data_IF_043613693821
#
_entry.id   IF_043613693821
#
_cell.length_a   1.000
_cell.length_b   1.000
_cell.length_c   1.000
_cell.angle_alpha   90.00
_cell.angle_beta   90.00
_cell.angle_gamma   90.00
#
_symmetry.space_group_name_H-M   'P 1'
#
loop_
_entity.id
_entity.type
_entity.pdbx_description
1 polymer ?
#
# COMPACT_ATOMS: atom_id res chain seq x y z
N UNK A 1 -21.65 18.16 -27.28
CA UNK A 1 -20.49 17.72 -26.55
C UNK A 1 -21.22 17.63 -25.08
N UNK A 2 -21.99 16.22 -25.13
CA UNK A 2 -22.36 15.95 -23.77
C UNK A 2 -21.74 15.62 -22.49
N UNK A 3 -20.99 16.19 -21.54
CA UNK A 3 -20.51 16.02 -20.18
C UNK A 3 -21.42 14.68 -20.31
N UNK A 4 -20.56 13.33 -20.16
CA UNK A 4 -21.13 11.89 -19.50
C UNK A 4 -20.32 12.52 -17.54
N UNK A 5 -21.53 13.23 -17.30
CA UNK A 5 -21.39 13.24 -15.56
C UNK A 5 -20.75 11.14 -15.19
N UNK A 6 -19.88 11.54 -14.97
CA UNK A 6 -19.70 10.00 -14.28
C UNK A 6 -19.80 9.82 -13.05
N UNK A 7 -20.95 8.82 -12.74
CA UNK A 7 -22.24 8.54 -11.57
C UNK A 7 -21.42 8.79 -10.54
N UNK A 8 -21.63 9.52 -9.61
CA UNK A 8 -20.80 9.64 -8.46
C UNK A 8 -20.86 8.26 -7.96
N UNK A 9 -20.29 7.45 -7.55
CA UNK A 9 -20.03 6.34 -6.88
C UNK A 9 -20.25 6.07 -5.63
N UNK A 10 -21.29 5.14 -5.20
CA UNK A 10 -21.63 5.07 -3.62
C UNK A 10 -20.48 4.76 -2.84
N UNK A 11 -20.22 5.27 -1.83
CA UNK A 11 -18.73 5.28 -1.14
C UNK A 11 -19.17 3.46 -0.54
N UNK A 12 -17.97 3.18 -0.38
CA UNK A 12 -17.70 1.92 -0.02
C UNK A 12 -18.03 2.02 1.51
N UNK A 13 -18.21 0.21 2.03
CA UNK A 13 -18.50 0.33 3.60
C UNK A 13 -17.23 0.08 4.03
N UNK A 14 -17.26 0.29 5.29
CA UNK A 14 -15.60 0.00 6.19
C UNK A 14 -15.20 -1.42 5.82
N UNK A 15 -15.85 -2.53 6.12
CA UNK A 15 -15.82 -3.63 6.08
C UNK A 15 -15.21 -4.10 4.70
N UNK A 16 -15.97 -3.59 3.23
CA UNK A 16 -15.47 -4.20 2.11
C UNK A 16 -14.07 -3.13 1.65
N UNK A 17 -13.69 -2.19 2.63
CA UNK A 17 -12.18 -1.61 2.71
C UNK A 17 -11.45 -2.07 3.59
N UNK A 18 -11.56 -2.87 4.51
CA UNK A 18 -10.95 -3.14 5.55
C UNK A 18 -10.47 -5.39 4.08
N UNK A 19 -11.44 -5.87 4.24
CA UNK A 19 -10.90 -7.24 3.14
C UNK A 19 -10.17 -6.85 1.96
N UNK A 20 -10.65 -5.74 1.08
CA UNK A 20 -9.61 -5.25 0.41
C UNK A 20 -8.26 -5.04 0.66
N UNK A 21 -8.32 -4.32 1.82
CA UNK A 21 -7.00 -3.82 2.75
C UNK A 21 -6.15 -5.30 3.14
N UNK A 22 -6.68 -5.97 3.44
CA UNK A 22 -6.11 -7.37 3.95
C UNK A 22 -5.83 -8.43 2.94
N UNK A 23 -6.13 -8.24 1.32
CA UNK A 23 -6.07 -9.26 0.41
C UNK A 23 -4.58 -8.35 -0.37
N UNK A 24 -4.86 -7.03 -0.34
CA UNK A 24 -3.74 -6.34 -0.66
C UNK A 24 -2.20 -6.19 0.38
N UNK A 25 -2.23 -6.70 1.55
CA UNK A 25 -1.48 -7.07 2.56
C UNK A 25 -0.88 -8.16 1.79
N UNK A 26 -1.58 -9.43 2.24
CA UNK A 26 -1.46 -10.95 1.34
C UNK A 26 -0.36 -10.39 0.22
N UNK A 27 -0.96 -9.87 -0.80
CA UNK A 27 -0.32 -9.64 -2.33
C UNK A 27 1.31 -8.85 -2.22
N UNK A 28 0.83 -7.67 -1.17
CA UNK A 28 2.87 -7.44 -1.10
C UNK A 28 3.25 -8.22 -0.29
N UNK A 29 2.82 -9.02 0.44
CA UNK A 29 3.97 -10.02 1.30
C UNK A 29 4.79 -10.96 -0.02
N UNK A 30 4.09 -11.64 -0.48
CA UNK A 30 4.08 -12.10 -1.68
C UNK A 30 5.23 -11.53 -2.35
N UNK A 31 4.86 -10.00 -3.11
CA UNK A 31 5.61 -9.54 -4.03
C UNK A 31 6.75 -8.78 -3.43
N UNK A 32 6.98 -8.52 -2.51
CA UNK A 32 7.95 -7.69 -1.45
C UNK A 32 9.28 -8.91 -1.28
N UNK A 33 8.49 -10.28 -1.12
CA UNK A 33 9.20 -11.49 -0.77
C UNK A 33 10.55 -11.99 -1.50
N UNK A 34 9.37 -11.60 -3.33
CA UNK A 34 9.82 -12.27 -4.26
C UNK A 34 11.01 -11.32 -4.82
N UNK A 35 10.58 -9.45 -4.82
CA UNK A 35 11.63 -9.08 -5.10
C UNK A 35 12.88 -7.89 -4.52
N UNK A 36 12.55 -8.49 -3.27
CA UNK A 36 13.68 -7.60 -2.16
C UNK A 36 13.92 -9.07 -1.21
N UNK A 37 13.12 -9.98 -0.45
CA UNK A 37 13.26 -10.89 0.39
C UNK A 37 14.29 -11.77 0.01
N UNK A 38 14.07 -12.27 -1.35
CA UNK A 38 14.94 -13.15 -1.75
C UNK A 38 16.04 -12.82 -2.53
N UNK A 39 16.17 -11.72 -3.18
CA UNK A 39 17.64 -11.25 -3.70
C UNK A 39 18.50 -10.89 -2.84
N UNK A 40 17.81 -10.21 -1.51
CA UNK A 40 18.57 -9.80 0.07
C UNK A 40 19.34 -11.52 0.18
N UNK A 41 18.63 -12.22 0.59
CA UNK A 41 19.01 -13.38 0.64
C UNK A 41 19.68 -14.09 0.01
N UNK A 42 20.29 -14.29 -0.96
CA UNK A 42 20.73 -14.23 -2.05
C UNK A 42 22.33 -13.70 -2.24
N UNK A 43 21.93 -12.22 -2.22
CA UNK A 43 22.86 -11.56 -1.84
C UNK A 43 23.78 -11.66 -0.79
N UNK A 44 23.38 -12.21 0.47
CA UNK A 44 23.72 -12.50 1.68
C UNK A 44 24.71 -13.71 1.73
N UNK A 45 23.73 -15.06 1.00
CA UNK A 45 24.07 -16.27 1.31
C UNK A 45 25.37 -16.66 0.36
N UNK A 46 25.14 -16.21 -1.01
CA UNK A 46 25.56 -16.66 -2.45
C UNK A 46 26.85 -15.76 -2.37
N UNK A 47 27.04 -14.20 -1.93
CA UNK A 47 28.14 -13.85 -2.29
C UNK A 47 28.90 -12.99 -0.97
N UNK A 48 28.15 -13.08 0.31
CA UNK A 48 28.78 -12.44 0.97
C UNK A 48 28.34 -10.52 1.37
N UNK A 49 27.40 -10.59 0.79
CA UNK A 49 27.39 -9.15 0.41
C UNK A 49 25.77 -8.70 1.15
N UNK A 50 25.91 -8.04 2.46
CA UNK A 50 25.18 -7.64 3.16
C UNK A 50 24.62 -6.03 2.71
N UNK A 51 23.88 -6.19 2.27
CA UNK A 51 23.22 -4.61 1.70
C UNK A 51 23.07 -3.54 3.00
N UNK A 52 23.66 -2.50 3.44
CA UNK A 52 23.11 -1.55 4.09
C UNK A 52 21.42 -1.42 4.88
N UNK A 53 21.20 -1.89 6.19
CA UNK A 53 19.66 -1.68 6.34
C UNK A 53 19.05 -0.18 6.04
N UNK A 54 19.65 0.67 5.77
CA UNK A 54 18.90 1.81 5.02
C UNK A 54 18.37 1.34 3.45
N UNK A 55 19.05 1.01 2.58
CA UNK A 55 19.28 0.06 1.17
C UNK A 55 17.87 -1.00 1.11
N UNK A 56 17.95 -1.98 2.41
CA UNK A 56 17.30 -2.39 2.35
C UNK A 56 15.74 -2.03 2.46
N UNK A 57 15.55 -1.34 3.36
CA UNK A 57 13.83 -0.48 4.02
C UNK A 57 13.81 0.64 2.63
N UNK A 58 14.84 1.05 1.92
CA UNK A 58 14.23 1.73 1.08
C UNK A 58 13.80 0.67 -0.44
N UNK A 59 13.96 -0.36 -1.03
CA UNK A 59 13.66 -1.25 -1.50
C UNK A 59 12.48 -1.21 -1.40
N UNK A 60 12.46 -2.21 0.35
CA UNK A 60 10.87 -2.56 0.72
C UNK A 60 9.99 -1.05 0.08
N UNK A 61 10.40 -0.07 0.23
CA UNK A 61 9.64 0.82 0.66
C UNK A 61 9.31 1.12 -1.52
N UNK A 62 10.12 1.25 -1.65
CA UNK A 62 10.14 1.44 -3.33
C UNK A 62 9.23 0.59 -3.65
N UNK A 63 8.83 -0.82 -3.71
CA UNK A 63 8.33 -1.69 -4.24
C UNK A 63 6.80 -1.90 -3.64
N UNK A 64 6.77 -1.18 -2.32
CA UNK A 64 5.43 -1.05 -1.59
C UNK A 64 4.96 0.34 -2.55
N UNK A 65 5.14 1.72 -2.68
CA UNK A 65 5.16 2.86 -3.00
C UNK A 65 4.66 2.51 -4.62
N UNK A 66 5.43 1.91 -6.01
CA UNK A 66 5.12 1.33 -7.04
C UNK A 66 3.65 0.57 -6.94
N UNK A 67 3.64 -0.39 -5.97
CA UNK A 67 2.10 -1.26 -5.82
C UNK A 67 1.62 -0.25 -5.90
N UNK A 68 1.37 0.63 -4.28
CA UNK A 68 0.01 1.51 -4.69
C UNK A 68 -0.09 2.71 -5.44
N UNK A 69 1.00 3.50 -5.55
CA UNK A 69 1.03 4.84 -6.33
C UNK A 69 0.87 4.35 -7.92
N UNK A 70 1.67 3.22 -8.75
CA UNK A 70 1.14 2.81 -9.88
C UNK A 70 -0.16 2.15 -10.03
N UNK A 71 -0.80 1.55 -9.38
CA UNK A 71 -2.07 0.84 -9.92
C UNK A 71 -2.78 1.72 -9.28
N UNK A 72 -2.75 3.02 -8.34
CA UNK A 72 -3.97 4.20 -7.95
C UNK A 72 -4.10 4.90 -8.96
N UNK A 73 -2.69 5.51 -9.74
CA UNK A 73 -2.86 6.07 -11.12
C UNK A 73 -3.01 5.58 -12.07
N UNK A 74 -2.59 4.83 -12.59
CA UNK A 74 -2.80 4.08 -14.28
C UNK A 74 -4.37 3.55 -13.79
N UNK A 75 -4.92 2.72 -13.10
CA UNK A 75 -6.04 2.14 -13.08
C UNK A 75 -7.14 1.96 -11.60
N UNK A 76 -6.48 3.50 -10.97
CA UNK A 76 -7.39 3.63 -9.51
C UNK A 76 -8.07 2.22 -8.84
N UNK A 77 -7.36 1.39 -9.33
CA UNK A 77 -7.87 0.21 -7.94
C UNK A 77 -6.74 -0.27 -7.85
N UNK A 78 -5.80 -0.93 -6.62
CA UNK A 78 -4.93 -2.14 -6.65
C UNK A 78 -5.39 -3.67 -6.98
N UNK A 79 -5.02 -4.50 -6.90
CA UNK A 79 -5.11 -5.89 -7.17
C UNK A 79 -6.34 -6.09 -5.64
N UNK A 80 -6.22 -5.83 -4.96
CA UNK A 80 -7.33 -6.34 -3.83
C UNK A 80 -8.41 -5.46 -3.94
N UNK A 81 -8.46 -4.76 -4.70
CA UNK A 81 -9.84 -3.33 -4.94
C UNK A 81 -10.92 -4.20 -5.88
N UNK A 82 -10.18 -4.78 -6.59
CA UNK A 82 -10.81 -5.22 -7.92
C UNK A 82 -11.55 -6.09 -7.93
N UNK A 83 -11.38 -7.31 -6.93
CA UNK A 83 -12.76 -8.42 -6.42
C UNK A 83 -13.42 -7.66 -6.18
N UNK A 84 -13.77 -6.88 -5.02
CA UNK A 84 -15.03 -6.46 -4.31
C UNK A 84 -15.58 -4.54 -5.33
N UNK A 85 -15.01 -4.55 -6.72
CA UNK A 85 -15.24 -3.51 -7.95
C UNK A 85 -14.60 -2.35 -6.93
N UNK A 86 -14.22 -1.83 -5.92
CA UNK A 86 -13.11 -0.96 -5.50
C UNK A 86 -12.59 -0.19 -6.05
N UNK A 87 -12.86 0.65 -6.39
CA UNK A 87 -12.33 2.16 -7.48
C UNK A 87 -11.99 3.52 -6.60
N UNK A 88 -11.06 3.67 -6.67
CA UNK A 88 -10.33 5.43 -6.26
C UNK A 88 -10.91 6.06 -7.19
N UNK A 89 -11.43 7.36 -7.10
CA UNK A 89 -11.80 8.33 -8.17
C UNK A 89 -11.85 9.69 -7.22
N UNK A 90 -11.43 10.77 -8.31
CA UNK A 90 -11.03 12.09 -7.72
C UNK A 90 -12.67 12.54 -7.16
N UNK A 91 -12.89 12.96 -6.51
CA UNK A 91 -14.18 13.29 -5.58
C UNK A 91 -15.19 14.33 -6.61
N UNK A 92 -14.69 15.31 -7.25
CA UNK A 92 -15.27 16.31 -7.98
C UNK A 92 -15.71 15.97 -9.25
N UNK A 93 -14.70 15.27 -10.21
CA UNK A 93 -14.66 15.24 -11.35
C UNK A 93 -15.38 13.46 -11.42
N UNK A 94 -14.66 12.43 -10.45
CA UNK A 94 -15.16 11.48 -10.66
C UNK A 94 -13.86 10.57 -11.89
N UNK A 95 -12.70 10.79 -11.51
CA UNK A 95 -11.28 10.58 -12.97
C UNK A 95 -10.99 9.61 -11.86
N UNK A 96 -9.71 8.83 -12.33
CA UNK A 96 -8.44 8.40 -12.18
C UNK A 96 -7.68 9.18 -10.93
N UNK A 97 -7.06 8.65 -10.09
CA UNK A 97 -5.87 9.65 -9.60
C UNK A 97 -4.80 10.19 -9.77
N UNK A 98 -4.73 11.28 -10.08
CA UNK A 98 -3.71 11.86 -10.16
C UNK A 98 -2.27 11.34 -9.90
N UNK A 99 -1.09 11.42 -10.25
CA UNK A 99 0.17 11.20 -9.67
C UNK A 99 0.59 11.60 -8.40
N UNK A 100 0.30 13.49 -8.24
CA UNK A 100 0.25 13.71 -7.49
C UNK A 100 -0.65 13.40 -6.00
N UNK A 101 -1.99 13.01 -6.46
CA UNK A 101 -2.53 13.57 -5.45
C UNK A 101 -2.33 11.56 -4.92
N UNK A 102 -2.18 10.31 -5.53
CA UNK A 102 -1.78 8.94 -5.28
C UNK A 102 -0.41 9.28 -4.44
N UNK A 103 0.51 9.88 -4.33
CA UNK A 103 1.32 10.23 -3.47
C UNK A 103 1.46 10.71 -2.41
N UNK A 104 0.63 11.91 -2.43
CA UNK A 104 -0.55 12.39 -0.99
C UNK A 104 -0.98 11.26 -0.32
N UNK A 105 -1.75 10.56 -0.75
CA UNK A 105 -2.55 9.36 -0.49
C UNK A 105 -1.49 8.21 0.07
N UNK A 106 -0.60 8.03 -0.85
CA UNK A 106 0.23 7.42 0.04
C UNK A 106 1.24 7.21 1.13
N UNK A 107 1.54 8.67 1.35
CA UNK A 107 2.15 9.48 2.56
C UNK A 107 1.15 9.25 3.53
N UNK A 108 -0.46 9.82 3.51
CA UNK A 108 -1.11 9.73 4.75
C UNK A 108 -1.57 7.82 4.64
N UNK A 109 -1.49 7.24 3.96
CA UNK A 109 -0.81 5.70 4.25
C UNK A 109 0.04 5.20 5.47
N UNK A 110 1.15 5.61 4.73
CA UNK A 110 2.41 5.21 5.41
C UNK A 110 2.07 5.69 7.23
N UNK A 111 1.44 7.38 6.91
CA UNK A 111 1.71 7.71 8.34
C UNK A 111 0.36 7.03 8.84
N UNK A 112 -0.53 6.12 9.10
CA UNK A 112 -1.69 5.68 9.66
C UNK A 112 -1.11 4.31 9.68
N UNK A 113 -0.23 3.67 8.86
CA UNK A 113 0.39 2.22 9.39
C UNK A 113 1.46 2.50 10.75
N UNK A 114 2.57 3.80 10.12
CA UNK A 114 3.06 3.92 11.23
C UNK A 114 2.80 4.14 12.87
N UNK A 115 1.44 5.02 12.68
CA UNK A 115 0.78 5.41 14.14
C UNK A 115 0.31 4.06 14.77
N UNK A 116 -0.35 2.89 13.28
CA UNK A 116 -0.94 1.86 14.06
C UNK A 116 -0.04 1.00 14.88
N UNK A 117 1.03 0.80 13.98
CA UNK A 117 2.28 -0.05 14.69
C UNK A 117 2.74 0.23 15.72
N UNK A 118 2.93 1.81 15.72
CA UNK A 118 3.71 2.40 17.25
C UNK A 118 2.84 2.05 18.60
N UNK A 119 1.07 2.60 18.09
CA UNK A 119 0.22 1.78 19.10
C UNK A 119 -0.23 0.22 19.54
N UNK A 120 0.33 -0.49 18.43
CA UNK A 120 0.47 -2.06 19.13
C UNK A 120 1.40 -2.41 19.84
N UNK A 121 2.63 -1.73 19.09
CA UNK A 121 4.16 -1.81 19.81
C UNK A 121 3.60 -1.24 21.63
N UNK A 122 3.46 -0.52 21.77
CA UNK A 122 3.43 0.69 23.17
C UNK A 122 2.57 -0.94 23.70
N UNK A 123 1.24 -1.22 22.85
CA UNK A 123 0.07 -2.25 24.10
C UNK A 123 0.94 -3.96 24.27
N UNK A 124 1.64 -3.99 23.35
CA UNK A 124 2.06 -5.15 23.80
C UNK A 124 3.76 -5.28 25.14
N UNK A 125 4.29 -4.01 24.59
CA UNK A 125 5.61 -3.42 25.91
C UNK A 125 4.88 -3.78 27.02
N UNK A 126 3.61 -2.76 26.94
CA UNK A 126 2.79 -2.16 28.32
C UNK A 126 2.38 -3.59 29.21
N UNK A 127 2.59 -4.52 29.07
CA UNK A 127 2.40 -5.67 29.65
C UNK A 127 3.64 -6.44 30.76
N UNK A 128 4.47 -5.56 30.92
CA UNK A 128 5.68 -6.37 31.89
C UNK A 128 5.69 -5.44 32.62
N UNK A 129 5.02 -4.85 33.59
CA UNK A 129 5.53 -3.97 35.36
C UNK A 129 4.42 -3.20 36.01
N UNK A 130 3.64 -3.78 35.62
CA UNK A 130 2.33 -2.79 36.50
C UNK A 130 1.67 -4.30 37.30
#
# INVERSE_FOLDING_TARGET
MGQSERQQGVRAGIIVRFFASAYDLTILFGVTMLMVGIPITISIEMFGLTPPKWLQGLLFLTVIFAYFVGFWAKGGATTGMRPWKLRLAMLETGDPLSWFTACVRFAGLMTTWLALGMTLWYIVTRDTGH
#
